data_IF_058663831591
#
_entry.id   IF_058663831591
#
_cell.length_a   1.000
_cell.length_b   1.000
_cell.length_c   1.000
_cell.angle_alpha   90.00
_cell.angle_beta   90.00
_cell.angle_gamma   90.00
#
_symmetry.space_group_name_H-M   'P 1'
#
loop_
_entity.id
_entity.type
_entity.pdbx_description
1 polymer ?
#
# COMPACT_ATOMS: atom_id res chain seq x y z
N UNK A 1 9.93 23.71 39.79
CA UNK A 1 8.61 23.66 38.49
C UNK A 1 8.88 22.17 38.21
N UNK A 2 9.66 21.44 37.77
CA UNK A 2 9.96 20.78 37.23
C UNK A 2 9.70 19.03 38.03
N UNK A 3 9.79 19.20 39.68
CA UNK A 3 10.16 18.21 40.15
C UNK A 3 8.56 17.70 40.88
N UNK A 4 7.65 18.92 41.29
CA UNK A 4 6.07 18.73 40.89
C UNK A 4 5.60 18.02 39.74
N UNK A 5 6.34 18.24 38.67
CA UNK A 5 5.51 17.93 37.43
C UNK A 5 5.88 16.16 37.24
N UNK A 6 7.12 16.48 37.34
CA UNK A 6 7.74 14.62 37.13
C UNK A 6 6.72 13.83 38.19
N UNK A 7 6.53 14.03 39.72
CA UNK A 7 5.91 13.26 40.42
C UNK A 7 4.68 13.31 40.21
N UNK A 8 3.55 14.32 39.07
CA UNK A 8 2.33 14.48 38.68
C UNK A 8 2.68 13.72 37.84
N UNK A 9 3.61 13.21 37.55
CA UNK A 9 3.33 12.23 35.81
C UNK A 9 3.70 10.43 36.14
N UNK A 10 4.60 10.80 37.21
CA UNK A 10 4.51 9.45 38.38
C UNK A 10 3.49 8.46 38.72
N UNK A 11 2.83 9.96 39.51
CA UNK A 11 1.29 9.51 40.16
C UNK A 11 0.15 8.84 38.55
N UNK A 12 0.21 9.35 37.87
CA UNK A 12 -0.31 9.10 36.62
C UNK A 12 -0.08 7.88 36.36
N UNK A 13 1.10 7.91 36.25
CA UNK A 13 2.04 6.22 35.58
C UNK A 13 1.51 5.21 36.38
N UNK A 14 1.50 5.45 37.61
CA UNK A 14 1.38 4.75 38.50
C UNK A 14 -0.45 4.19 39.34
N UNK A 15 -1.20 5.24 38.58
CA UNK A 15 -2.58 4.90 38.37
C UNK A 15 -2.95 3.99 37.39
N UNK A 16 -2.35 4.55 36.02
CA UNK A 16 -2.27 3.74 34.73
C UNK A 16 -2.18 2.35 35.16
N UNK A 17 -0.91 1.74 35.61
CA UNK A 17 -0.39 0.38 36.01
C UNK A 17 -1.55 -0.23 36.94
N UNK A 18 -1.78 0.35 37.68
CA UNK A 18 -3.16 -0.13 38.91
C UNK A 18 -3.78 -0.46 38.28
N UNK A 19 -4.93 0.33 37.48
CA UNK A 19 -5.94 0.12 36.60
C UNK A 19 -5.69 -1.05 35.30
N UNK A 20 -5.17 -0.90 34.91
CA UNK A 20 -4.32 -2.56 33.93
C UNK A 20 -4.21 -3.47 34.89
N UNK A 21 -3.50 -3.71 36.03
CA UNK A 21 -3.79 -4.53 36.82
C UNK A 21 -4.91 -4.97 37.28
N UNK A 22 -5.94 -4.64 37.69
CA UNK A 22 -7.17 -4.41 38.10
C UNK A 22 -8.24 -4.88 37.18
N UNK A 23 -8.00 -4.83 35.85
CA UNK A 23 -8.63 -5.12 34.66
C UNK A 23 -8.45 -6.62 34.18
N UNK A 24 -6.68 -6.97 34.28
CA UNK A 24 -6.28 -8.09 34.09
C UNK A 24 -6.58 -8.89 34.94
N UNK A 25 -6.85 -8.89 36.07
CA UNK A 25 -7.26 -9.61 37.45
C UNK A 25 -8.98 -9.70 37.05
N UNK A 26 -9.50 -9.03 36.99
CA UNK A 26 -11.20 -9.52 36.23
C UNK A 26 -11.14 -10.04 35.64
N UNK A 27 -10.28 -9.82 34.06
CA UNK A 27 -10.27 -10.49 32.77
C UNK A 27 -9.87 -12.14 34.08
N UNK A 28 -8.82 -12.35 34.17
CA UNK A 28 -8.48 -13.75 34.93
C UNK A 28 -9.11 -14.64 35.78
N UNK A 29 -10.07 -13.72 36.74
CA UNK A 29 -11.26 -14.51 37.26
C UNK A 29 -12.13 -15.03 37.13
N UNK A 30 -12.67 -13.89 35.90
CA UNK A 30 -13.95 -14.13 35.13
C UNK A 30 -13.53 -15.19 34.28
N UNK A 31 -12.38 -15.54 33.51
CA UNK A 31 -12.09 -16.69 32.83
C UNK A 31 -11.70 -17.71 33.80
N UNK A 32 -10.92 -17.73 35.35
CA UNK A 32 -10.84 -18.80 35.45
C UNK A 32 -12.20 -19.38 36.08
N UNK A 33 -13.64 -18.68 36.45
CA UNK A 33 -14.79 -18.83 37.04
C UNK A 33 -15.53 -19.58 35.99
N UNK A 34 -15.03 -19.11 34.22
CA UNK A 34 -16.14 -19.77 33.25
C UNK A 34 -15.52 -21.28 32.83
N UNK A 35 -13.95 -21.07 33.27
CA UNK A 35 -13.39 -22.52 32.85
C UNK A 35 -13.85 -23.88 33.88
N UNK A 36 -13.79 -23.21 35.02
CA UNK A 36 -14.63 -24.23 36.51
C UNK A 36 -16.03 -24.43 36.22
N UNK A 37 -17.16 -23.65 35.42
CA UNK A 37 -18.25 -24.15 35.27
C UNK A 37 -18.30 -24.92 34.13
N UNK A 38 -17.75 -24.54 32.80
CA UNK A 38 -17.86 -25.54 32.05
C UNK A 38 -16.95 -27.28 32.25
N UNK A 39 -15.98 -27.48 32.91
CA UNK A 39 -15.70 -28.64 33.94
C UNK A 39 -17.09 -29.38 34.21
N UNK A 40 -17.84 -28.45 34.96
CA UNK A 40 -19.09 -29.57 35.73
C UNK A 40 -20.19 -29.59 34.77
N UNK A 41 -20.53 -28.66 33.59
CA UNK A 41 -21.73 -29.12 32.96
C UNK A 41 -21.30 -30.28 31.43
N UNK A 42 -20.28 -30.67 31.56
CA UNK A 42 -19.78 -31.59 30.83
C UNK A 42 -20.81 -33.07 30.77
N UNK A 43 -21.77 -33.06 29.93
CA UNK A 43 -22.78 -34.71 29.98
C UNK A 43 -21.76 -35.36 29.36
N UNK A 44 -21.71 -36.77 29.19
CA UNK A 44 -21.04 -37.57 28.96
C UNK A 44 -20.89 -37.69 27.44
N UNK A 45 -19.76 -37.57 26.75
CA UNK A 45 -19.73 -37.66 25.49
C UNK A 45 -20.18 -39.28 24.72
N UNK A 46 -21.18 -39.59 24.54
CA UNK A 46 -21.73 -41.27 23.48
C UNK A 46 -20.12 -41.44 23.02
N UNK A 47 -19.21 -42.56 23.95
CA UNK A 47 -18.43 -43.41 23.28
C UNK A 47 -18.75 -44.10 22.11
N UNK A 48 -17.86 -43.21 21.01
CA UNK A 48 -18.47 -43.76 19.52
C UNK A 48 -16.86 -43.56 18.81
N UNK A 49 -16.43 -44.57 18.12
CA UNK A 49 -15.56 -45.28 17.52
C UNK A 49 -15.08 -44.50 16.35
N UNK A 50 -13.85 -44.43 15.94
CA UNK A 50 -13.38 -43.50 14.91
C UNK A 50 -14.45 -44.21 13.72
N UNK A 51 -14.66 -43.55 12.60
CA UNK A 51 -15.27 -43.90 11.38
C UNK A 51 -14.71 -44.71 10.36
N UNK A 52 -14.76 -45.90 10.11
CA UNK A 52 -13.92 -46.87 9.39
C UNK A 52 -12.83 -46.70 8.11
N UNK A 53 -13.46 -45.48 7.52
CA UNK A 53 -13.11 -44.79 6.54
C UNK A 53 -12.08 -43.25 6.51
N UNK A 54 -11.96 -43.18 8.30
CA UNK A 54 -11.06 -41.88 8.03
C UNK A 54 -11.57 -40.64 7.84
N UNK A 55 -12.39 -40.73 7.21
CA UNK A 55 -13.12 -39.16 6.80
C UNK A 55 -13.62 -38.46 7.42
N UNK A 56 -13.01 -37.47 7.30
CA UNK A 56 -13.52 -36.47 9.04
C UNK A 56 -15.19 -35.85 8.45
N UNK A 57 -15.88 -35.75 7.30
CA UNK A 57 -17.09 -35.09 6.96
C UNK A 57 -18.16 -36.78 7.43
N UNK A 58 -17.86 -37.55 7.75
CA UNK A 58 -18.55 -38.51 8.00
C UNK A 58 -18.66 -39.05 9.55
N UNK A 59 -18.15 -37.74 10.36
CA UNK A 59 -18.25 -37.32 12.10
C UNK A 59 -20.01 -37.29 12.05
N UNK A 60 -20.38 -37.02 13.14
CA UNK A 60 -21.41 -36.61 14.10
C UNK A 60 -22.38 -35.56 13.33
N UNK A 61 -22.76 -35.10 12.69
CA UNK A 61 -23.83 -34.00 12.75
C UNK A 61 -24.29 -33.99 13.79
N UNK A 62 -24.50 -32.63 14.32
CA UNK A 62 -24.75 -31.92 15.60
C UNK A 62 -26.42 -31.41 15.00
N UNK A 63 -27.02 -31.46 15.94
CA UNK A 63 -28.48 -31.21 15.75
C UNK A 63 -28.42 -29.10 14.74
N UNK A 64 -29.54 -29.07 14.44
CA UNK A 64 -29.47 -27.37 14.09
C UNK A 64 -30.18 -26.93 15.58
N UNK A 65 -30.51 -27.67 16.36
CA UNK A 65 -31.03 -27.07 17.42
C UNK A 65 -29.77 -26.47 18.58
N UNK A 66 -28.50 -27.64 18.13
CA UNK A 66 -27.26 -26.95 18.88
C UNK A 66 -26.42 -25.76 18.71
N UNK A 67 -26.74 -25.40 17.28
CA UNK A 67 -26.29 -24.42 16.82
C UNK A 67 -26.89 -22.60 17.69
N UNK A 68 -26.03 -22.17 18.51
CA UNK A 68 -26.85 -21.17 19.42
C UNK A 68 -27.71 -19.98 18.56
N UNK A 69 -28.87 -19.68 18.48
CA UNK A 69 -30.02 -18.94 17.88
C UNK A 69 -29.35 -17.65 18.74
N UNK A 70 -28.71 -17.03 18.96
CA UNK A 70 -28.31 -15.47 19.48
C UNK A 70 -29.07 -15.11 18.30
N UNK A 71 -29.81 -13.78 18.92
CA UNK A 71 -30.01 -12.76 17.97
C UNK A 71 -28.78 -11.88 17.77
N UNK A 72 -28.23 -12.60 16.51
CA UNK A 72 -27.26 -11.46 16.03
C UNK A 72 -26.97 -10.06 16.60
N UNK A 73 -25.74 -10.02 17.23
CA UNK A 73 -25.67 -8.58 17.68
C UNK A 73 -25.64 -7.50 17.04
N UNK A 74 -27.25 -6.99 16.76
CA UNK A 74 -27.40 -5.80 15.52
C UNK A 74 -26.99 -4.36 16.84
N UNK A 75 -25.53 -3.66 15.73
CA UNK A 75 -25.20 -3.07 16.23
C UNK A 75 -26.21 -1.68 16.20
N UNK A 76 -26.32 -0.73 17.01
CA UNK A 76 -27.19 0.41 17.13
C UNK A 76 -26.78 1.25 16.27
N UNK A 77 -27.91 1.74 15.45
CA UNK A 77 -27.88 2.97 14.35
C UNK A 77 -26.81 3.63 14.63
N UNK A 78 -26.16 4.37 15.48
CA UNK A 78 -25.74 5.47 15.98
C UNK A 78 -24.04 4.61 16.04
N UNK A 79 -24.19 3.12 16.35
CA UNK A 79 -22.45 2.60 15.93
C UNK A 79 -22.42 2.12 14.34
N UNK A 80 -23.72 2.03 13.57
CA UNK A 80 -23.28 2.10 12.23
C UNK A 80 -22.69 3.85 11.88
N UNK A 81 -23.23 4.50 11.91
CA UNK A 81 -23.20 5.75 11.50
C UNK A 81 -21.50 6.25 11.88
N UNK A 82 -21.11 6.04 13.14
CA UNK A 82 -19.85 6.00 13.31
C UNK A 82 -18.93 5.09 12.49
N UNK A 83 -19.25 3.77 12.61
CA UNK A 83 -18.49 3.12 11.31
C UNK A 83 -18.25 3.87 10.04
N UNK A 84 -19.84 4.18 9.62
CA UNK A 84 -19.32 4.89 8.54
C UNK A 84 -18.57 6.06 8.03
N UNK A 85 -18.32 6.79 9.26
CA UNK A 85 -17.64 8.33 8.93
C UNK A 85 -16.13 7.94 9.23
N UNK A 86 -16.09 6.57 10.11
CA UNK A 86 -14.55 6.29 10.19
C UNK A 86 -14.18 5.72 8.46
N UNK A 87 -14.93 4.82 7.98
CA UNK A 87 -14.51 3.94 6.85
C UNK A 87 -14.76 5.28 5.33
N UNK A 88 -15.49 6.31 5.55
CA UNK A 88 -15.66 7.36 4.77
C UNK A 88 -14.12 8.29 5.30
N UNK A 89 -13.43 8.52 6.13
CA UNK A 89 -12.51 9.84 6.49
C UNK A 89 -11.63 8.68 5.87
N UNK A 90 -11.31 7.15 5.98
CA UNK A 90 -9.94 6.50 5.34
C UNK A 90 -9.75 6.45 4.04
N UNK A 91 -11.10 6.45 3.61
CA UNK A 91 -11.07 6.47 2.08
C UNK A 91 -10.76 7.35 1.41
N UNK A 92 -11.22 8.88 2.35
CA UNK A 92 -10.43 9.99 1.41
C UNK A 92 -9.11 10.23 1.85
N UNK A 93 -8.57 9.55 3.09
CA UNK A 93 -7.28 9.78 3.05
C UNK A 93 -6.65 9.04 2.56
N UNK A 94 -6.64 7.60 2.16
CA UNK A 94 -5.91 7.04 1.45
C UNK A 94 -6.17 7.56 -0.54
N UNK A 95 -7.21 8.30 -0.83
CA UNK A 95 -7.37 8.92 -1.85
C UNK A 95 -6.37 9.68 -2.16
N UNK A 96 -6.52 10.72 -1.38
CA UNK A 96 -5.50 11.96 -1.21
C UNK A 96 -3.43 10.99 -1.15
N UNK A 97 -3.31 10.35 -0.85
CA UNK A 97 -2.23 9.96 -0.66
C UNK A 97 -1.96 9.39 -2.40
N UNK A 98 -2.87 8.61 -2.49
CA UNK A 98 -2.66 7.79 -3.79
C UNK A 98 -2.62 9.10 -5.15
N UNK A 99 -3.16 10.38 -5.16
CA UNK A 99 -3.30 11.12 -5.86
C UNK A 99 -1.87 12.05 -5.84
N UNK A 100 -1.33 11.91 -4.63
CA UNK A 100 -0.48 12.68 -4.39
C UNK A 100 1.05 12.02 -5.11
N UNK A 101 0.98 10.81 -5.03
CA UNK A 101 1.77 9.85 -5.56
C UNK A 101 1.61 9.50 -7.32
N UNK A 102 0.34 9.40 -7.68
CA UNK A 102 0.53 9.80 -9.28
C UNK A 102 0.43 11.50 -9.55
N UNK A 103 0.33 12.31 -8.75
CA UNK A 103 0.82 13.69 -9.22
C UNK A 103 2.61 13.75 -9.34
N UNK A 104 3.02 13.37 -8.46
CA UNK A 104 4.61 13.35 -8.23
C UNK A 104 5.53 12.44 -8.88
N UNK A 105 4.12 11.28 -9.91
CA UNK A 105 4.90 10.33 -11.11
C UNK A 105 4.88 10.95 -12.41
N UNK A 106 3.43 11.72 -12.85
CA UNK A 106 3.28 12.21 -13.61
C UNK A 106 4.24 13.77 -13.60
N UNK A 107 4.62 14.39 -12.49
CA UNK A 107 5.73 15.45 -13.00
C UNK A 107 7.12 15.02 -13.20
N UNK A 108 7.50 13.96 -12.27
CA UNK A 108 8.92 12.91 -13.06
C UNK A 108 8.89 12.89 -14.74
N UNK A 109 7.90 12.15 -15.05
CA UNK A 109 7.86 11.80 -16.50
C UNK A 109 7.61 13.16 -17.19
N UNK A 110 7.01 14.12 -16.87
CA UNK A 110 7.20 15.90 -17.57
C UNK A 110 8.77 16.14 -17.30
N UNK A 111 9.09 15.92 -16.24
CA UNK A 111 10.54 16.37 -16.41
C UNK A 111 11.43 15.89 -17.12
N UNK A 112 11.14 14.19 -17.15
CA UNK A 112 11.79 13.53 -17.97
C UNK A 112 11.86 13.81 -19.33
N UNK A 113 10.54 14.23 -19.78
CA UNK A 113 10.35 14.43 -21.36
C UNK A 113 11.01 15.95 -21.90
N UNK A 114 10.59 16.77 -20.82
CA UNK A 114 11.49 17.77 -20.64
C UNK A 114 13.01 17.90 -20.94
N UNK A 115 13.71 17.19 -19.92
CA UNK A 115 15.07 16.72 -20.37
C UNK A 115 15.85 16.20 -21.41
N UNK A 116 14.96 15.52 -22.06
CA UNK A 116 15.46 14.40 -23.70
C UNK A 116 15.11 14.91 -24.55
N UNK A 117 13.86 16.29 -24.62
CA UNK A 117 13.85 16.97 -25.48
C UNK A 117 14.78 18.38 -25.33
N UNK A 118 14.93 18.73 -24.00
CA UNK A 118 16.78 19.97 -24.54
C UNK A 118 17.66 18.85 -24.51
N UNK A 119 17.89 18.01 -24.13
CA UNK A 119 19.00 17.42 -24.36
C UNK A 119 19.11 17.04 -26.19
N UNK A 120 17.78 16.56 -26.59
CA UNK A 120 18.19 16.15 -28.09
C UNK A 120 17.85 17.89 -29.15
N UNK A 121 17.59 19.07 -28.65
CA UNK A 121 17.98 20.15 -29.28
C UNK A 121 19.10 21.05 -28.41
N UNK A 122 19.90 20.87 -27.75
CA UNK A 122 21.09 20.59 -27.29
C UNK A 122 22.56 20.13 -28.18
N UNK A 123 22.30 18.95 -28.52
CA UNK A 123 22.63 17.29 -29.29
C UNK A 123 22.79 18.39 -30.87
N UNK A 124 21.73 18.39 -31.03
CA UNK A 124 21.63 19.46 -32.70
C UNK A 124 22.62 20.84 -32.59
N UNK A 125 22.10 21.02 -31.58
CA UNK A 125 23.01 22.78 -31.40
C UNK A 125 24.54 22.73 -31.55
N UNK A 126 24.97 21.46 -30.78
CA UNK A 126 26.13 21.46 -30.05
C UNK A 126 26.91 20.53 -31.34
N UNK A 127 25.79 20.76 -32.36
CA UNK A 127 26.51 19.22 -33.67
C UNK A 127 27.39 19.76 -34.37
N UNK A 128 29.02 19.65 -34.22
CA UNK A 128 29.27 20.12 -35.45
C UNK A 128 30.22 19.48 -36.69
N UNK A 129 29.65 20.57 -37.71
CA UNK A 129 29.10 20.08 -39.42
C UNK A 129 30.39 19.76 -39.78
N UNK A 130 31.53 19.49 -40.90
CA UNK A 130 32.19 19.50 -41.77
C UNK A 130 31.60 19.70 -42.94
N UNK A 131 31.22 20.66 -43.50
CA UNK A 131 30.87 21.10 -45.22
C UNK A 131 32.07 20.37 -45.83
N UNK A 132 31.04 19.44 -46.77
CA UNK A 132 31.90 18.91 -48.24
C UNK A 132 31.86 19.60 -49.06
N UNK A 133 32.70 20.36 -49.91
CA UNK A 133 32.48 20.93 -51.06
C UNK A 133 33.22 20.63 -52.01
N UNK A 134 33.00 18.84 -51.95
CA UNK A 134 33.44 18.68 -53.26
C UNK A 134 32.80 17.23 -53.27
N UNK A 135 31.99 17.08 -54.34
CA UNK A 135 31.37 15.67 -54.01
C UNK A 135 31.62 14.26 -54.64
N UNK A 136 32.62 14.61 -55.66
CA UNK A 136 33.81 13.37 -55.91
C UNK A 136 34.20 12.50 -54.91
N UNK A 137 34.82 13.42 -53.71
CA UNK A 137 35.46 13.04 -52.82
C UNK A 137 34.17 11.28 -51.96
N UNK A 138 32.93 11.93 -51.78
CA UNK A 138 31.59 10.62 -51.04
C UNK A 138 31.86 9.57 -52.51
N UNK A 139 31.56 10.21 -53.72
CA UNK A 139 31.54 9.16 -54.85
C UNK A 139 32.81 7.93 -54.91
N UNK A 140 33.89 8.33 -54.49
CA UNK A 140 35.50 7.77 -53.93
C UNK A 140 35.51 6.72 -53.04
N UNK A 141 34.31 7.03 -52.22
CA UNK A 141 34.63 6.15 -50.94
C UNK A 141 33.99 4.60 -50.53
N UNK A 142 34.12 3.64 -50.10
CA UNK A 142 33.42 2.56 -49.84
C UNK A 142 32.06 2.74 -49.41
N UNK A 143 31.28 1.91 -49.74
CA UNK A 143 29.78 2.00 -49.32
C UNK A 143 30.08 1.72 -47.93
N UNK A 144 30.79 0.76 -47.26
CA UNK A 144 30.78 0.90 -45.68
C UNK A 144 31.11 2.15 -45.05
N UNK A 145 32.16 3.20 -45.82
CA UNK A 145 32.51 4.09 -44.73
C UNK A 145 31.43 5.11 -45.09
N UNK A 146 30.25 5.45 -46.22
CA UNK A 146 28.98 6.42 -46.26
C UNK A 146 28.51 5.42 -45.42
N UNK A 147 28.39 4.56 -44.77
CA UNK A 147 27.01 4.33 -43.85
C UNK A 147 27.58 4.84 -42.59
N UNK A 148 28.39 5.71 -42.01
CA UNK A 148 29.13 6.31 -41.16
C UNK A 148 28.68 8.07 -40.94
N UNK A 149 28.72 8.24 -42.75
CA UNK A 149 28.08 9.41 -42.70
C UNK A 149 26.70 10.47 -42.64
N UNK A 150 26.11 11.06 -41.27
CA UNK A 150 25.32 11.45 -41.57
C UNK A 150 24.80 12.71 -42.05
N UNK A 151 23.91 13.30 -42.54
CA UNK A 151 24.00 14.43 -43.69
C UNK A 151 22.89 15.53 -42.77
N UNK A 152 23.09 16.27 -42.52
CA UNK A 152 23.06 17.82 -41.98
C UNK A 152 22.64 19.05 -42.73
N UNK A 153 21.36 19.20 -42.62
CA UNK A 153 21.54 20.75 -43.62
C UNK A 153 22.43 22.23 -43.20
N UNK A 154 23.32 22.28 -43.69
CA UNK A 154 23.79 23.84 -43.75
C UNK A 154 23.67 25.14 -44.10
N UNK A 155 22.59 24.81 -45.31
CA UNK A 155 22.03 25.80 -45.72
C UNK A 155 21.94 26.89 -44.80
N UNK A 156 22.69 28.12 -45.30
CA UNK A 156 22.03 29.45 -44.05
C UNK A 156 21.31 29.72 -45.07
N UNK A 157 20.03 30.47 -44.53
CA UNK A 157 18.91 31.37 -44.63
C UNK A 157 19.24 32.04 -45.58
N UNK A 158 19.01 32.21 -47.19
CA UNK A 158 18.93 33.48 -48.21
C UNK A 158 17.95 33.81 -47.61
N UNK A 159 17.83 35.25 -46.61
CA UNK A 159 16.64 36.01 -46.78
C UNK A 159 16.03 36.15 -47.91
N UNK A 160 14.96 35.46 -48.07
CA UNK A 160 14.09 35.85 -49.46
C UNK A 160 13.53 37.24 -49.34
N UNK A 161 14.14 38.52 -49.03
CA UNK A 161 13.78 39.69 -49.59
C UNK A 161 13.48 39.64 -51.08
N UNK A 162 12.53 39.64 -51.38
CA UNK A 162 11.52 40.31 -52.73
C UNK A 162 9.76 39.60 -52.57
#
# INVERSE_FOLDING_TARGET
>A
MTDETQNEVLAIIANIGKKQDTDEKVIVEDEISDLENEEKDKKPEPIRGIPKSGRFWKSKKEKFSKINKTKGLRNSFEKKQALRAQIQRTKEQSKQLLEEFKQKQLERKERRRQNIERAAENKRKSEIVQVITNTAKLKRMRKKQLRFIEKRDTNKQIESNK
#
